data_IF_472305843204
#
_entry.id   IF_472305843204
#
_cell.length_a   1.000
_cell.length_b   1.000
_cell.length_c   1.000
_cell.angle_alpha   90.00
_cell.angle_beta   90.00
_cell.angle_gamma   90.00
#
_symmetry.space_group_name_H-M   'P 1'
#
loop_
_entity.id
_entity.type
_entity.pdbx_description
1 polymer ?
#
# COMPACT_ATOMS: atom_id res chain seq x y z
N UNK A 1 23.15 22.84 0.83
CA UNK A 1 22.70 21.61 0.38
C UNK A 1 23.61 20.31 -0.17
N UNK A 2 24.93 20.85 -0.61
CA UNK A 2 25.93 19.88 -0.94
C UNK A 2 26.93 19.68 0.13
N UNK A 3 26.72 20.08 1.29
CA UNK A 3 27.10 19.52 2.62
C UNK A 3 26.51 18.57 3.45
N UNK A 4 25.26 18.52 3.05
CA UNK A 4 24.33 17.18 3.68
C UNK A 4 24.17 15.77 2.28
N UNK A 5 24.47 16.51 1.34
CA UNK A 5 24.08 15.09 0.50
C UNK A 5 25.65 14.75 0.40
N UNK A 6 26.69 15.37 0.52
CA UNK A 6 28.40 14.39 0.36
C UNK A 6 28.13 13.42 1.79
N UNK A 7 28.27 13.53 2.47
CA UNK A 7 28.20 12.63 3.94
C UNK A 7 26.79 11.13 3.36
N UNK A 8 25.92 11.12 2.78
CA UNK A 8 25.18 9.95 1.98
C UNK A 8 25.67 9.81 0.63
N UNK A 9 26.18 10.58 0.26
CA UNK A 9 26.91 9.63 -1.20
C UNK A 9 28.00 8.97 -0.43
N UNK A 10 28.90 9.61 0.36
CA UNK A 10 30.37 8.92 0.59
C UNK A 10 29.64 7.73 1.30
N UNK A 11 28.91 7.48 2.01
CA UNK A 11 27.89 6.59 2.85
C UNK A 11 27.93 5.59 1.78
N UNK A 12 26.82 5.71 0.79
CA UNK A 12 26.32 5.11 0.09
C UNK A 12 27.31 4.38 -1.14
N UNK A 13 28.43 4.88 -1.08
CA UNK A 13 29.70 4.76 -1.98
C UNK A 13 30.57 3.65 -1.03
N UNK A 14 30.86 3.90 -0.19
CA UNK A 14 32.00 2.70 1.21
C UNK A 14 30.65 1.62 1.15
N UNK A 15 29.59 1.38 1.35
CA UNK A 15 28.63 0.18 1.50
C UNK A 15 28.53 -0.67 0.26
N UNK A 16 28.42 0.05 -1.33
CA UNK A 16 28.74 -0.71 -2.36
C UNK A 16 30.11 -1.16 -2.53
N UNK A 17 31.35 -0.07 -2.54
CA UNK A 17 32.49 -0.90 -2.84
C UNK A 17 32.86 -1.88 -1.77
N UNK A 18 32.52 -2.05 -0.90
CA UNK A 18 32.26 -3.05 -0.11
C UNK A 18 31.65 -4.25 0.03
N UNK A 19 30.33 -4.28 -0.75
CA UNK A 19 29.33 -5.32 -0.64
C UNK A 19 29.02 -5.89 -1.61
N UNK A 20 29.50 -5.12 -2.97
CA UNK A 20 29.29 -5.89 -3.92
C UNK A 20 29.58 -7.21 -4.74
N UNK A 21 30.69 -7.24 -4.03
CA UNK A 21 31.84 -8.46 -4.41
C UNK A 21 31.06 -9.39 -3.18
N UNK A 22 30.08 -9.60 -2.64
CA UNK A 22 29.19 -10.38 -1.74
C UNK A 22 27.86 -10.36 -2.68
N UNK A 23 27.60 -9.98 -3.66
CA UNK A 23 26.02 -10.18 -4.40
C UNK A 23 26.70 -11.49 -5.78
N UNK A 24 26.95 -12.42 -5.31
CA UNK A 24 26.55 -13.54 -5.91
C UNK A 24 25.57 -13.74 -6.48
N UNK A 25 25.29 -14.76 -7.18
CA UNK A 25 24.41 -15.61 -8.00
C UNK A 25 24.14 -16.41 -6.80
N UNK A 26 24.84 -17.06 -5.93
CA UNK A 26 24.74 -18.17 -4.70
C UNK A 26 23.98 -17.53 -3.76
N UNK A 27 24.47 -16.03 -3.64
CA UNK A 27 23.85 -14.90 -2.46
C UNK A 27 22.19 -14.99 -3.08
N UNK A 28 21.78 -14.64 -4.13
CA UNK A 28 20.36 -14.43 -4.40
C UNK A 28 19.51 -16.14 -4.39
N UNK A 29 20.27 -17.03 -4.85
CA UNK A 29 19.07 -18.17 -5.11
C UNK A 29 19.38 -18.92 -4.22
N UNK A 30 20.38 -18.73 -3.01
CA UNK A 30 20.13 -19.88 -2.10
C UNK A 30 19.44 -19.57 -0.92
N UNK A 31 19.04 -20.67 0.01
CA UNK A 31 18.81 -20.20 1.68
C UNK A 31 20.14 -20.22 2.61
N UNK A 32 19.73 -19.45 3.33
CA UNK A 32 20.67 -19.15 4.46
C UNK A 32 20.90 -20.52 5.24
N UNK A 33 22.43 -20.56 5.45
CA UNK A 33 23.25 -21.36 6.08
C UNK A 33 24.08 -20.84 7.52
N UNK A 34 24.57 -22.04 8.09
CA UNK A 34 25.06 -21.85 9.12
C UNK A 34 24.76 -20.44 9.90
N UNK A 35 23.67 -20.45 10.27
CA UNK A 35 23.35 -19.25 11.54
C UNK A 35 23.49 -17.86 10.56
N UNK A 36 23.07 -17.93 9.28
CA UNK A 36 22.92 -16.78 8.56
C UNK A 36 24.81 -15.85 8.10
N UNK A 37 25.37 -16.68 8.13
CA UNK A 37 26.60 -16.57 7.93
C UNK A 37 27.39 -17.18 6.74
N UNK A 38 26.48 -17.93 6.16
CA UNK A 38 26.80 -18.31 4.67
C UNK A 38 25.04 -18.53 4.02
N UNK A 39 25.41 -18.85 2.51
CA UNK A 39 24.66 -18.98 2.10
C UNK A 39 24.13 -17.43 0.88
N UNK A 40 22.44 -17.61 1.45
CA UNK A 40 21.88 -16.44 0.45
C UNK A 40 20.73 -15.98 1.29
N UNK A 41 19.87 -15.14 0.71
CA UNK A 41 18.54 -14.43 1.05
C UNK A 41 17.36 -14.57 0.51
N UNK A 42 17.23 -16.31 -0.63
CA UNK A 42 16.45 -16.32 -1.17
C UNK A 42 14.94 -16.23 -0.28
N UNK A 43 14.77 -16.83 0.85
CA UNK A 43 13.18 -16.76 1.52
C UNK A 43 12.91 -15.59 1.72
N UNK A 44 14.12 -14.98 1.71
CA UNK A 44 13.56 -13.37 2.14
C UNK A 44 13.25 -12.88 1.10
N UNK A 45 13.39 -13.20 -0.08
CA UNK A 45 12.93 -12.61 -1.04
C UNK A 45 11.41 -13.15 -1.51
N UNK A 46 11.32 -14.35 -1.78
CA UNK A 46 9.96 -14.93 -1.31
C UNK A 46 9.01 -14.51 -0.57
N UNK A 47 9.49 -14.15 0.56
CA UNK A 47 8.33 -14.36 1.59
C UNK A 47 8.09 -12.40 1.63
N UNK A 48 9.12 -11.66 1.30
CA UNK A 48 9.06 -9.93 0.96
C UNK A 48 7.32 -10.10 -0.65
N UNK A 49 8.07 -10.81 -1.63
CA UNK A 49 7.08 -10.91 -3.00
C UNK A 49 5.53 -11.22 -2.64
N UNK A 50 5.53 -12.06 -1.50
CA UNK A 50 4.09 -13.45 -0.96
C UNK A 50 3.26 -12.07 -0.10
N UNK A 51 4.23 -11.74 0.73
CA UNK A 51 3.98 -10.58 1.38
C UNK A 51 2.86 -9.11 0.86
N UNK A 52 3.89 -8.86 -0.37
CA UNK A 52 3.65 -7.64 -1.04
C UNK A 52 2.11 -7.90 -1.63
N UNK A 53 2.06 -9.53 -2.66
CA UNK A 53 0.98 -9.75 -3.05
C UNK A 53 0.04 -10.06 -1.84
N UNK A 54 -0.19 -10.72 -1.17
CA UNK A 54 -0.85 -10.77 -0.17
C UNK A 54 -1.35 -9.19 0.82
N UNK A 55 -0.66 -8.14 0.62
CA UNK A 55 -1.34 -6.74 1.24
C UNK A 55 -1.89 -6.32 -0.16
N UNK A 56 -1.63 -5.98 -0.80
CA UNK A 56 -1.85 -5.84 -2.12
C UNK A 56 -3.31 -6.34 -2.22
N UNK A 57 -3.60 -7.75 -2.52
CA UNK A 57 -4.99 -8.44 -2.56
C UNK A 57 -5.87 -8.34 -1.30
N UNK A 58 -5.67 -7.99 -0.49
CA UNK A 58 -6.42 -7.09 0.73
C UNK A 58 -6.86 -5.88 0.33
N UNK A 59 -5.73 -4.97 0.56
CA UNK A 59 -5.74 -3.37 0.36
C UNK A 59 -6.55 -3.00 -0.60
N UNK A 60 -6.08 -3.41 -1.95
CA UNK A 60 -6.11 -2.82 -3.21
C UNK A 60 -7.91 -2.37 -3.08
N UNK A 61 -8.50 -3.88 -3.09
CA UNK A 61 -10.06 -3.92 -3.49
C UNK A 61 -10.70 -2.76 -2.16
N UNK A 62 -10.49 -2.68 -1.17
CA UNK A 62 -10.84 -2.22 0.16
C UNK A 62 -10.92 -0.81 0.03
N UNK A 63 -9.64 -0.28 -0.55
CA UNK A 63 -9.07 0.91 -0.56
C UNK A 63 -9.79 1.96 -1.56
N UNK A 64 -9.98 1.21 -2.60
CA UNK A 64 -10.51 1.61 -4.32
C UNK A 64 -12.02 1.97 -3.48
N UNK A 65 -12.26 0.73 -3.28
CA UNK A 65 -13.81 0.58 -3.31
C UNK A 65 -14.28 1.57 -1.77
N UNK A 66 -13.70 1.85 -1.24
CA UNK A 66 -13.87 2.78 -0.34
C UNK A 66 -14.00 4.15 -0.52
N UNK A 67 -12.69 4.78 -1.56
CA UNK A 67 -12.59 5.74 -2.13
C UNK A 67 -13.73 5.77 -2.98
N UNK A 68 -14.32 5.04 -3.95
CA UNK A 68 -14.98 5.23 -4.66
C UNK A 68 -16.45 5.69 -3.97
N UNK A 69 -16.87 4.65 -3.25
CA UNK A 69 -17.63 5.45 -2.09
C UNK A 69 -17.75 6.83 -1.66
N UNK A 70 -16.59 7.39 -1.07
CA UNK A 70 -16.62 8.85 -0.26
C UNK A 70 -16.69 9.54 -1.59
N UNK A 71 -16.24 9.31 -2.71
CA UNK A 71 -16.10 10.43 -3.58
C UNK A 71 -17.25 10.24 -4.14
N UNK A 72 -18.09 9.29 -4.67
CA UNK A 72 -18.93 9.28 -5.51
C UNK A 72 -20.29 9.38 -5.09
N UNK A 73 -20.30 8.55 -3.64
CA UNK A 73 -22.09 7.96 -3.14
C UNK A 73 -21.92 8.36 -1.95
N UNK A 74 -21.26 9.01 -1.05
CA UNK A 74 -21.09 9.70 -0.26
C UNK A 74 -21.94 11.11 0.03
N UNK A 75 -22.72 10.81 0.56
CA UNK A 75 -23.84 12.21 1.09
C UNK A 75 -22.75 12.72 2.01
N UNK A 76 -22.76 14.58 1.94
CA UNK A 76 -21.77 15.09 2.79
C UNK A 76 -22.70 15.39 3.96
N UNK A 77 -22.81 14.86 4.84
CA UNK A 77 -22.97 14.69 6.38
C UNK A 77 -21.97 14.87 6.83
N UNK A 78 -22.21 14.54 8.63
CA UNK A 78 -21.12 14.57 9.91
C UNK A 78 -20.09 13.43 9.98
N UNK A 79 -21.18 12.34 9.63
CA UNK A 79 -20.78 10.61 10.21
C UNK A 79 -19.66 10.67 8.93
N UNK A 80 -20.16 10.91 6.99
CA UNK A 80 -19.27 11.20 5.90
C UNK A 80 -17.66 12.02 6.84
N UNK A 81 -18.22 12.70 7.30
CA UNK A 81 -16.91 13.89 6.93
C UNK A 81 -15.84 13.49 8.32
N UNK A 82 -16.26 12.73 9.49
CA UNK A 82 -16.03 12.03 10.64
C UNK A 82 -15.03 10.59 9.79
N UNK A 83 -15.60 10.23 9.06
CA UNK A 83 -14.84 8.67 8.23
C UNK A 83 -13.77 9.62 7.52
N UNK A 84 -14.00 10.80 6.69
CA UNK A 84 -13.05 10.95 5.90
C UNK A 84 -11.80 11.87 6.51
N UNK A 85 -12.12 12.46 8.11
CA UNK A 85 -10.94 13.11 9.01
C UNK A 85 -10.37 11.52 9.92
N UNK A 86 -11.45 10.34 10.23
CA UNK A 86 -10.02 9.14 11.15
C UNK A 86 -9.75 8.81 9.49
N UNK A 87 -9.40 8.62 8.42
CA UNK A 87 -8.51 7.94 7.19
C UNK A 87 -7.42 9.11 7.90
N UNK A 88 -7.76 10.45 7.69
CA UNK A 88 -6.28 10.77 7.09
C UNK A 88 -5.58 10.89 8.70
N UNK A 89 -6.37 11.07 9.83
CA UNK A 89 -5.70 10.94 11.39
C UNK A 89 -5.07 9.39 11.14
N UNK A 90 -5.52 8.40 10.74
CA UNK A 90 -4.81 6.63 10.55
C UNK A 90 -3.54 6.72 9.56
N UNK A 91 -3.33 7.95 8.45
CA UNK A 91 -2.26 7.78 7.99
C UNK A 91 -1.05 8.60 8.94
N UNK A 92 -1.21 9.15 9.62
CA UNK A 92 0.08 9.77 10.79
C UNK A 92 0.16 8.73 11.85
N UNK A 93 -0.51 7.82 12.13
CA UNK A 93 0.03 6.42 13.47
C UNK A 93 0.77 5.75 12.74
N UNK A 94 2.44 5.96 13.46
CA UNK A 94 3.34 5.11 13.25
C UNK A 94 3.12 3.64 13.61
N UNK A 95 3.96 3.18 12.25
CA UNK A 95 4.08 1.51 12.30
C UNK A 95 4.06 0.65 12.97
N UNK A 96 4.91 0.94 14.13
CA UNK A 96 5.18 -0.17 15.04
C UNK A 96 3.49 -0.29 15.96
N UNK A 97 2.60 0.78 15.75
CA UNK A 97 1.55 1.08 16.66
C UNK A 97 0.36 -0.37 15.73
N UNK A 98 0.23 -0.62 14.50
CA UNK A 98 -0.12 -1.55 13.89
C UNK A 98 0.61 -2.30 13.50
N UNK A 99 1.71 -2.51 13.53
CA UNK A 99 2.09 -3.86 14.01
C UNK A 99 2.08 -4.22 15.47
N UNK A 100 1.88 -3.78 16.60
CA UNK A 100 1.31 -4.19 17.77
C UNK A 100 -0.03 -4.60 17.59
N UNK A 101 -0.41 -3.76 17.17
CA UNK A 101 -2.21 -4.69 16.87
C UNK A 101 -2.26 -5.97 15.75
N UNK A 102 -1.81 -5.77 14.81
CA UNK A 102 -1.83 -6.68 14.08
C UNK A 102 -1.30 -8.21 14.37
N UNK A 103 -0.08 -8.11 15.61
CA UNK A 103 0.08 -9.02 16.45
C UNK A 103 -0.78 -9.21 17.29
N UNK A 104 -1.61 -8.39 18.29
CA UNK A 104 -2.36 -9.08 19.00
C UNK A 104 -4.15 -9.16 18.59
N UNK A 105 -4.15 -8.72 17.73
CA UNK A 105 -5.02 -9.11 16.58
C UNK A 105 -4.91 -10.53 16.15
N UNK A 106 -4.23 -10.40 15.08
CA UNK A 106 -3.94 -11.81 14.02
C UNK A 106 -3.41 -12.78 15.32
N UNK A 107 -2.52 -12.71 15.17
CA UNK A 107 -1.34 -13.46 15.95
C UNK A 107 -2.16 -14.26 17.08
N UNK A 108 -2.52 -13.35 18.15
CA UNK A 108 -2.99 -13.22 19.83
C UNK A 108 -4.52 -13.88 19.68
N UNK A 109 -5.25 -13.03 19.00
CA UNK A 109 -6.65 -13.10 19.06
C UNK A 109 -7.15 -14.33 18.26
N UNK A 110 -7.13 -13.88 16.95
CA UNK A 110 -7.32 -14.84 16.06
C UNK A 110 -6.96 -16.17 15.51
N UNK A 111 -5.34 -16.57 16.78
CA UNK A 111 -4.85 -17.74 16.25
C UNK A 111 -3.97 -17.36 14.97
N UNK A 112 -3.67 -16.78 14.14
CA UNK A 112 -3.17 -17.26 12.44
C UNK A 112 -2.00 -17.61 13.10
N UNK A 113 -1.09 -17.43 13.73
CA UNK A 113 0.23 -17.70 14.26
C UNK A 113 0.69 -16.32 13.69
N UNK A 114 2.53 -16.74 13.88
CA UNK A 114 3.05 -15.88 12.72
C UNK A 114 3.27 -15.93 11.63
N UNK A 115 2.25 -15.79 10.99
CA UNK A 115 1.87 -16.26 9.16
C UNK A 115 1.98 -15.30 8.25
N UNK A 116 2.14 -15.41 7.18
CA UNK A 116 2.27 -14.95 5.74
C UNK A 116 0.67 -13.66 6.06
N UNK A 117 -0.25 -14.81 5.97
CA UNK A 117 -1.60 -14.75 6.04
C UNK A 117 -1.55 -13.09 6.95
N UNK A 118 -1.05 -13.19 8.50
CA UNK A 118 -1.17 -12.14 9.34
C UNK A 118 -0.60 -11.08 8.99
N UNK A 119 0.71 -11.51 8.67
CA UNK A 119 1.76 -10.09 7.97
C UNK A 119 1.33 -9.32 6.81
N UNK A 120 0.43 -10.08 6.15
CA UNK A 120 -0.36 -9.21 4.50
C UNK A 120 -1.50 -8.78 5.52
N UNK A 121 -2.04 -9.01 6.61
CA UNK A 121 -3.30 -8.56 6.62
C UNK A 121 -3.09 -7.09 7.81
N UNK A 122 -2.48 -7.47 8.79
CA UNK A 122 -1.27 -6.23 9.15
C UNK A 122 -1.02 -5.12 8.44
N UNK A 123 -0.21 -5.42 7.08
CA UNK A 123 0.43 -4.28 6.05
C UNK A 123 -1.05 -3.80 5.64
N UNK A 124 -1.70 -4.45 5.12
CA UNK A 124 -3.09 -4.37 4.47
C UNK A 124 -3.92 -3.08 5.03
N UNK A 125 -4.30 -3.29 6.27
CA UNK A 125 -4.83 -2.15 7.26
C UNK A 125 -4.17 -1.18 7.47
N UNK A 126 -2.38 -0.57 7.43
CA UNK A 126 -1.47 0.03 7.27
C UNK A 126 -1.67 1.26 6.15
N UNK A 127 -1.66 -0.09 5.20
CA UNK A 127 -1.79 0.68 3.79
C UNK A 127 -3.05 1.27 3.09
N UNK A 128 -3.74 0.85 3.93
CA UNK A 128 -5.41 1.55 3.58
C UNK A 128 -5.81 2.82 3.61
N UNK A 129 -5.34 3.84 4.64
CA UNK A 129 -5.95 5.23 4.66
C UNK A 129 -4.95 5.70 2.94
N UNK A 130 -3.89 5.09 2.93
CA UNK A 130 -2.66 5.62 1.92
C UNK A 130 -3.63 5.43 0.74
N UNK A 131 -3.91 4.41 0.28
CA UNK A 131 -4.35 4.09 -0.93
C UNK A 131 -6.02 4.68 -1.34
N UNK A 132 -6.42 4.78 0.07
CA UNK A 132 -7.92 5.68 0.01
C UNK A 132 -7.79 6.86 -0.45
N UNK A 133 -7.22 7.80 -0.02
CA UNK A 133 -6.63 8.89 -0.08
C UNK A 133 -5.95 9.44 -1.56
N UNK A 134 -5.23 8.52 -2.33
CA UNK A 134 -4.35 8.46 -3.28
C UNK A 134 -5.70 8.25 -4.09
N UNK A 135 -6.30 7.24 -3.80
CA UNK A 135 -7.64 6.95 -5.03
C UNK A 135 -8.24 8.12 -4.82
N UNK A 136 -8.71 8.58 -3.77
CA UNK A 136 -9.90 10.05 -3.82
C UNK A 136 -9.23 11.06 -4.37
N UNK A 137 -8.13 11.07 -4.38
CA UNK A 137 -7.60 12.23 -4.98
C UNK A 137 -7.36 12.29 -6.99
N UNK A 138 -7.10 11.05 -6.86
CA UNK A 138 -7.55 11.11 -8.43
C UNK A 138 -8.96 11.02 -8.94
N UNK A 139 -9.74 10.10 -8.67
CA UNK A 139 -11.00 10.66 -8.73
C UNK A 139 -11.44 12.06 -8.50
N UNK A 140 -10.93 12.91 -7.45
CA UNK A 140 -11.51 13.86 -7.70
C UNK A 140 -10.88 15.30 -8.52
N UNK A 141 -9.64 14.77 -9.42
CA UNK A 141 -8.94 15.05 -10.26
C UNK A 141 -9.60 15.20 -11.83
N UNK A 142 -10.99 13.67 -11.70
CA UNK A 142 -11.46 14.11 -13.03
C UNK A 142 -12.52 14.68 -13.22
N UNK A 143 -12.32 15.81 -14.63
CA UNK A 143 -13.49 17.14 -14.89
C UNK A 143 -15.02 15.96 -14.53
N UNK A 144 -16.12 17.10 -13.71
CA UNK A 144 -16.80 16.82 -13.81
C UNK A 144 -17.94 16.83 -15.23
N UNK A 145 -17.48 17.33 -16.16
CA UNK A 145 -17.71 17.18 -17.37
C UNK A 145 -18.22 15.62 -17.89
N UNK A 146 -17.10 14.92 -17.40
CA UNK A 146 -17.11 13.47 -18.13
C UNK A 146 -18.22 12.75 -17.19
N UNK A 147 -18.59 13.27 -16.16
CA UNK A 147 -19.96 12.33 -15.49
C UNK A 147 -20.71 13.05 -15.60
N UNK A 148 -21.30 14.51 -16.34
CA UNK A 148 -22.32 14.70 -16.73
C UNK A 148 -22.47 14.65 -17.82
N UNK A 149 -21.69 14.08 -18.95
CA UNK A 149 -21.86 14.02 -20.53
C UNK A 149 -22.44 12.36 -20.12
N UNK A 150 -21.73 11.58 -19.78
CA UNK A 150 -21.73 10.00 -19.15
C UNK A 150 -23.71 9.82 -19.06
N UNK A 151 -24.22 10.68 -18.18
CA UNK A 151 -25.40 10.76 -17.04
C UNK A 151 -25.95 11.19 -18.27
N UNK A 152 -25.84 12.36 -19.16
CA UNK A 152 -26.89 13.02 -20.27
C UNK A 152 -27.04 11.94 -21.35
N UNK A 153 -26.85 10.84 -21.76
CA UNK A 153 -26.70 9.71 -22.24
C UNK A 153 -27.05 8.58 -21.75
N UNK A 154 -27.80 8.65 -20.69
CA UNK A 154 -28.44 7.97 -20.07
C UNK A 154 -28.34 6.60 -19.00
N UNK A 155 -26.26 6.74 -18.95
CA UNK A 155 -25.99 5.83 -18.11
C UNK A 155 -25.98 6.07 -16.63
N UNK A 156 -26.29 4.67 -16.09
CA UNK A 156 -26.10 4.92 -14.49
C UNK A 156 -25.20 5.49 -13.63
N UNK A 157 -25.39 5.93 -12.90
CA UNK A 157 -23.92 6.23 -11.85
C UNK A 157 -23.08 5.43 -11.42
N UNK A 158 -23.22 3.63 -11.70
CA UNK A 158 -22.82 2.85 -11.41
C UNK A 158 -21.62 2.58 -12.60
N UNK A 159 -23.02 3.08 -14.09
CA UNK A 159 -21.66 2.59 -15.37
C UNK A 159 -20.66 4.03 -15.64
N UNK A 160 -21.44 5.22 -14.95
CA UNK A 160 -20.34 6.67 -15.30
C UNK A 160 -19.31 6.07 -14.26
N UNK A 161 -19.36 5.65 -13.40
CA UNK A 161 -18.10 5.18 -12.21
C UNK A 161 -16.84 4.47 -12.99
N UNK A 162 -17.92 3.37 -13.67
CA UNK A 162 -16.77 1.73 -14.31
C UNK A 162 -16.51 2.39 -15.06
N UNK A 163 -16.94 2.86 -16.51
CA UNK A 163 -16.78 3.09 -17.73
C UNK A 163 -16.16 4.27 -17.96
N UNK A 164 -16.19 5.33 -17.20
CA UNK A 164 -15.75 6.82 -17.39
C UNK A 164 -14.71 7.18 -16.30
N UNK A 165 -14.85 7.13 -15.33
CA UNK A 165 -14.15 7.85 -13.95
C UNK A 165 -13.00 7.18 -13.72
N UNK A 166 -13.51 5.63 -13.47
CA UNK A 166 -12.37 5.11 -13.13
C UNK A 166 -11.55 4.73 -13.94
N UNK A 167 -11.58 4.11 -15.22
CA UNK A 167 -10.45 4.12 -16.36
C UNK A 167 -9.74 5.81 -16.71
N UNK A 168 -9.93 6.95 -16.29
CA UNK A 168 -9.53 7.86 -16.19
C UNK A 168 -8.02 8.19 -15.05
N UNK A 169 -8.93 7.51 -13.90
CA UNK A 169 -8.28 7.88 -12.21
C UNK A 169 -7.29 6.83 -12.39
N UNK A 170 -7.28 5.41 -13.37
CA UNK A 170 -6.12 4.64 -12.73
C UNK A 170 -4.54 4.76 -12.82
N UNK A 171 -4.29 6.23 -14.06
CA UNK A 171 -3.00 6.28 -14.12
C UNK A 171 -2.55 7.12 -12.41
N UNK A 172 -3.67 7.96 -11.96
CA UNK A 172 -3.37 8.64 -10.40
C UNK A 172 -3.45 7.82 -9.55
N UNK A 173 -4.03 6.21 -9.42
CA UNK A 173 -3.84 5.57 -8.39
C UNK A 173 -3.01 4.52 -8.31
N UNK A 174 -2.25 4.05 -9.59
CA UNK A 174 -0.90 3.34 -9.52
C UNK A 174 0.47 4.29 -9.85
#
# INVERSE_FOLDING_TARGET
>A
TFLVVLPILLTIFYIVKNGIGSVTWEFITQPPRNGMKEGGILPAIIGTIVLIIGTMFFSLPLGILSAVYLVEYAKDNTFTRLIKLSVVNLSGVPSIVYGLFGFTLFVGFLRFGTSILAGSLTLAIMSLPVIITATKEALESVPHSFREISLSLGATKWQTVRYCVLPYAVPGIL
#
